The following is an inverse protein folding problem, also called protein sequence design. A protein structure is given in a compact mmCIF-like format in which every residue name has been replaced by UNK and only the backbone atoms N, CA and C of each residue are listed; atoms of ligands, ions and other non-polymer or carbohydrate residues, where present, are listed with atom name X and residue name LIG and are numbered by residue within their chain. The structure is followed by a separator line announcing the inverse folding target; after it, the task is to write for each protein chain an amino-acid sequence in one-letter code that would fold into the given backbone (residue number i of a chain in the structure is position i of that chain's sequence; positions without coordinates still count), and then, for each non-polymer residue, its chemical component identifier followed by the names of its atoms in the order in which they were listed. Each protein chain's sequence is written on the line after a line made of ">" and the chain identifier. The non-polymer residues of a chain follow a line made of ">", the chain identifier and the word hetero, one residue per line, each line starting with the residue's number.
data_IF_965398829639
#
_entry.id   IF_965398829639
#
_cell.length_a   1.000
_cell.length_b   1.000
_cell.length_c   1.000
_cell.angle_alpha   90.00
_cell.angle_beta   90.00
_cell.angle_gamma   90.00
#
_symmetry.space_group_name_H-M   'P 1'
#
loop_
_entity.id
_entity.type
_entity.pdbx_description
1 polymer ?
#
# COMPACT_ATOMS: atom_id res chain seq x y z
N UNK A 1 -9.04 -86.16 16.22
CA UNK A 1 -8.44 -85.61 17.38
C UNK A 1 -7.07 -85.25 16.60
N UNK A 2 -6.42 -84.05 16.65
CA UNK A 2 -5.17 -83.58 16.17
C UNK A 2 -4.77 -83.22 15.04
N UNK A 3 -4.63 -81.88 14.79
CA UNK A 3 -4.00 -81.04 13.85
C UNK A 3 -2.88 -81.51 13.05
N UNK A 4 -2.51 -81.16 11.98
CA UNK A 4 -1.08 -81.13 11.86
C UNK A 4 -1.10 -80.19 10.04
N UNK A 5 -0.10 -79.47 10.07
CA UNK A 5 0.35 -78.41 8.83
C UNK A 5 0.47 -78.73 7.51
N UNK A 6 0.43 -77.73 6.63
CA UNK A 6 0.89 -77.06 5.60
C UNK A 6 1.32 -78.07 4.31
N UNK A 7 1.05 -77.10 3.26
CA UNK A 7 1.64 -76.78 1.71
C UNK A 7 1.44 -76.03 0.56
N UNK A 8 2.62 -75.60 0.68
CA UNK A 8 2.05 -74.43 -0.61
C UNK A 8 2.19 -74.92 -2.14
N UNK A 9 1.65 -74.65 -3.61
CA UNK A 9 2.17 -73.87 -4.42
C UNK A 9 1.94 -72.60 -5.22
N UNK A 10 2.80 -71.98 -6.03
CA UNK A 10 2.33 -70.69 -6.82
C UNK A 10 2.05 -71.15 -8.31
N UNK A 11 1.68 -70.27 -9.49
CA UNK A 11 1.17 -68.90 -9.42
C UNK A 11 -0.31 -68.90 -10.06
N UNK A 12 -0.89 -67.59 -11.02
CA UNK A 12 0.21 -67.35 -12.49
C UNK A 12 0.33 -65.66 -12.47
N UNK A 13 0.18 -65.10 -13.31
CA UNK A 13 1.13 -63.68 -13.89
C UNK A 13 -0.52 -63.05 -14.84
N UNK A 14 -0.39 -61.96 -14.73
CA UNK A 14 -0.97 -61.05 -15.32
C UNK A 14 -1.97 -60.79 -16.47
N UNK A 15 -3.40 -60.02 -16.30
CA UNK A 15 -3.60 -59.49 -17.05
C UNK A 15 -5.57 -58.67 -16.77
N UNK A 16 -5.66 -57.49 -16.06
CA UNK A 16 -6.74 -56.79 -15.95
C UNK A 16 -7.54 -56.86 -14.27
N UNK A 17 -8.46 -56.45 -13.85
CA UNK A 17 -8.72 -54.96 -14.32
C UNK A 17 -9.24 -54.03 -13.24
N UNK A 18 -8.92 -52.66 -12.55
CA UNK A 18 -9.37 -51.57 -11.87
C UNK A 18 -10.20 -51.95 -10.48
N UNK A 19 -10.10 -50.99 -9.91
CA UNK A 19 -10.18 -50.49 -8.19
C UNK A 19 -10.10 -51.52 -7.28
N UNK A 20 -9.17 -50.70 -6.14
CA UNK A 20 -9.57 -49.52 -5.53
C UNK A 20 -8.42 -48.88 -5.17
N UNK A 21 -8.53 -47.31 -5.20
CA UNK A 21 -7.14 -46.58 -4.69
C UNK A 21 -7.61 -46.05 -3.33
N UNK A 22 -6.14 -46.71 -3.04
CA UNK A 22 -5.48 -46.04 -1.59
C UNK A 22 -4.32 -45.78 -1.42
N UNK A 23 -3.37 -44.95 -2.03
CA UNK A 23 -1.93 -44.79 -1.83
C UNK A 23 -1.77 -43.49 -1.27
N UNK A 24 -0.83 -43.18 -0.14
CA UNK A 24 -0.60 -41.85 0.91
C UNK A 24 0.53 -41.32 -0.25
N UNK A 25 0.45 -40.25 -1.11
CA UNK A 25 1.15 -39.45 -1.53
C UNK A 25 1.64 -38.49 -0.82
N UNK A 26 2.88 -38.43 -0.36
CA UNK A 26 3.29 -37.48 0.44
C UNK A 26 3.65 -36.65 -1.05
N UNK A 27 3.09 -35.40 -1.74
CA UNK A 27 3.49 -34.50 -2.27
C UNK A 27 4.34 -33.95 -1.36
N UNK A 28 5.76 -33.51 -2.08
CA UNK A 28 6.35 -33.16 -1.33
C UNK A 28 6.31 -31.47 -2.16
N UNK A 29 5.52 -30.78 -1.77
CA UNK A 29 5.61 -30.01 -2.32
C UNK A 29 7.58 -28.57 -2.07
N UNK A 30 7.72 -29.09 -3.06
CA UNK A 30 9.45 -28.63 -3.70
C UNK A 30 8.71 -26.94 -3.92
N UNK A 31 8.69 -26.35 -2.61
CA UNK A 31 8.87 -24.91 -3.04
C UNK A 31 10.31 -24.62 -3.09
N UNK A 32 10.03 -24.16 -4.79
CA UNK A 32 11.16 -24.05 -5.68
C UNK A 32 11.41 -22.22 -5.26
N UNK A 33 12.07 -22.37 -4.08
CA UNK A 33 12.83 -20.78 -3.67
C UNK A 33 13.72 -20.71 -5.00
N UNK A 34 13.25 -19.82 -5.57
CA UNK A 34 14.27 -19.45 -6.78
C UNK A 34 14.91 -18.60 -5.93
N UNK A 35 16.19 -19.18 -5.30
CA UNK A 35 17.11 -18.08 -5.20
C UNK A 35 17.10 -17.04 -5.95
N UNK A 36 16.84 -15.63 -6.25
CA UNK A 36 17.61 -14.93 -7.25
C UNK A 36 19.08 -14.88 -7.59
N UNK A 37 19.35 -15.33 -7.88
CA UNK A 37 20.78 -15.32 -9.17
C UNK A 37 20.94 -13.91 -9.07
N UNK A 38 22.34 -13.07 -8.86
CA UNK A 38 22.26 -12.08 -8.90
C UNK A 38 22.66 -11.74 -10.37
N UNK A 39 21.23 -11.48 -11.14
CA UNK A 39 21.19 -11.88 -12.60
C UNK A 39 22.03 -9.99 -12.64
N UNK A 40 22.44 -10.14 -13.71
CA UNK A 40 23.19 -8.75 -14.59
C UNK A 40 22.07 -7.72 -14.13
N UNK A 41 22.39 -6.52 -13.23
CA UNK A 41 21.59 -5.56 -12.72
C UNK A 41 21.79 -4.87 -14.37
N UNK A 42 21.01 -5.01 -15.07
CA UNK A 42 20.99 -3.99 -16.54
C UNK A 42 21.44 -2.64 -15.75
N UNK A 43 22.46 -1.65 -16.66
CA UNK A 43 22.75 -0.48 -16.30
C UNK A 43 21.76 0.51 -17.04
N UNK A 44 20.75 -0.65 -18.04
CA UNK A 44 20.02 0.40 -18.84
C UNK A 44 19.96 1.53 -18.38
N UNK A 45 19.57 3.06 -19.02
CA UNK A 45 19.44 4.22 -18.24
C UNK A 45 17.78 4.06 -18.36
N UNK A 46 17.02 4.38 -17.23
CA UNK A 46 16.24 5.08 -16.66
C UNK A 46 15.68 6.20 -16.19
N UNK A 47 14.77 6.91 -16.99
CA UNK A 47 14.87 8.68 -16.69
C UNK A 47 13.64 8.73 -16.54
N UNK A 48 13.47 8.99 -15.19
CA UNK A 48 12.30 9.81 -14.14
C UNK A 48 11.87 11.24 -14.35
N UNK A 49 10.57 11.09 -13.97
CA UNK A 49 9.71 12.32 -13.91
C UNK A 49 9.11 12.30 -11.99
N UNK A 50 9.37 13.23 -11.87
CA UNK A 50 8.33 13.25 -10.27
C UNK A 50 7.27 14.47 -9.98
N UNK A 51 6.36 13.99 -9.82
CA UNK A 51 5.03 14.84 -9.96
C UNK A 51 5.11 14.68 -8.21
N UNK A 52 4.56 16.71 -7.47
CA UNK A 52 4.38 16.81 -6.04
C UNK A 52 6.32 16.33 -5.20
N UNK A 53 6.25 17.55 -5.04
CA UNK A 53 7.96 17.79 -4.53
C UNK A 53 8.37 17.96 -3.17
N UNK A 54 7.46 17.92 -2.22
CA UNK A 54 7.66 17.67 -0.73
C UNK A 54 8.09 16.31 -0.29
N UNK A 55 7.16 15.34 -0.71
CA UNK A 55 7.87 14.03 -0.20
C UNK A 55 8.66 13.62 -1.80
N UNK A 56 8.23 13.91 -2.99
CA UNK A 56 8.53 13.71 -3.88
C UNK A 56 10.81 14.21 -4.31
N UNK A 57 10.90 15.11 -3.43
CA UNK A 57 12.13 15.52 -3.26
C UNK A 57 13.29 14.64 -2.51
N UNK A 58 12.59 13.80 -1.65
CA UNK A 58 13.12 12.65 -0.84
C UNK A 58 13.24 11.18 -2.01
N UNK A 59 12.04 11.09 -2.85
CA UNK A 59 12.38 10.19 -3.64
C UNK A 59 13.14 10.30 -4.91
N UNK A 60 13.36 11.78 -5.57
CA UNK A 60 14.21 11.73 -6.10
C UNK A 60 15.70 11.75 -6.19
N UNK A 61 15.64 12.18 -4.98
CA UNK A 61 17.12 12.04 -4.20
C UNK A 61 17.29 10.59 -3.89
N UNK A 62 17.10 9.84 -3.54
CA UNK A 62 16.70 8.33 -3.44
C UNK A 62 16.73 7.84 -4.80
N UNK A 63 15.80 7.99 -6.04
CA UNK A 63 15.72 7.41 -7.46
C UNK A 63 17.38 7.82 -8.26
N UNK A 64 17.61 8.68 -7.96
CA UNK A 64 18.85 9.41 -8.34
C UNK A 64 20.52 8.55 -7.80
N UNK A 65 19.91 7.65 -6.50
CA UNK A 65 21.17 6.93 -5.95
C UNK A 65 21.47 6.14 -6.98
N UNK A 66 20.19 5.18 -7.69
CA UNK A 66 20.17 4.13 -8.49
C UNK A 66 21.03 4.41 -9.10
N UNK A 67 21.98 2.99 -9.53
CA UNK A 67 22.59 3.14 -10.95
C UNK A 67 22.02 3.36 -12.07
N UNK A 68 22.32 4.08 -13.12
CA UNK A 68 21.87 3.97 -13.90
C UNK A 68 20.37 4.83 -14.47
N UNK A 69 19.67 5.62 -13.31
CA UNK A 69 18.46 6.88 -13.09
C UNK A 69 18.99 7.94 -13.00
N UNK A 70 18.26 8.44 -13.82
CA UNK A 70 18.02 9.91 -13.67
C UNK A 70 17.16 10.45 -13.72
N UNK A 71 16.22 11.25 -12.83
CA UNK A 71 15.60 11.88 -12.49
C UNK A 71 15.50 13.58 -13.15
N UNK A 72 15.26 13.14 -14.44
CA UNK A 72 15.31 14.94 -15.43
C UNK A 72 14.10 15.67 -15.30
N UNK A 73 13.33 15.33 -14.40
CA UNK A 73 11.76 16.40 -14.20
C UNK A 73 11.55 16.24 -12.53
N UNK A 74 11.23 17.23 -12.72
CA UNK A 74 10.40 17.73 -10.97
C UNK A 74 9.11 18.60 -11.25
N UNK A 75 8.12 18.28 -10.57
CA UNK A 75 6.79 19.01 -11.24
C UNK A 75 5.82 19.13 -9.83
N UNK A 76 5.83 20.20 -10.56
CA UNK A 76 4.66 20.94 -8.77
C UNK A 76 3.88 22.59 -9.31
N UNK A 77 2.57 21.94 -8.85
CA UNK A 77 1.74 23.55 -9.13
C UNK A 77 1.92 24.49 -8.52
N UNK A 78 2.83 24.43 -7.24
CA UNK A 78 3.19 25.20 -6.51
C UNK A 78 5.04 25.62 -7.02
N UNK A 79 5.01 27.20 -8.31
CA UNK A 79 6.39 27.35 -8.52
C UNK A 79 7.29 27.72 -7.36
N UNK A 80 6.56 28.10 -5.84
CA UNK A 80 7.86 28.64 -5.03
C UNK A 80 8.29 26.99 -4.41
N UNK A 81 7.55 26.09 -4.07
CA UNK A 81 8.42 24.92 -3.74
C UNK A 81 8.64 24.23 -4.57
N UNK A 82 8.30 24.52 -6.39
CA UNK A 82 9.16 23.54 -7.39
C UNK A 82 10.50 24.42 -7.72
N UNK A 83 10.75 25.74 -7.21
CA UNK A 83 11.89 26.12 -7.63
C UNK A 83 12.80 26.07 -6.74
N UNK A 84 12.42 25.96 -5.24
CA UNK A 84 13.45 25.42 -3.82
C UNK A 84 13.76 23.81 -4.19
N UNK A 85 12.48 23.16 -4.53
CA UNK A 85 13.52 21.91 -4.69
C UNK A 85 14.26 21.40 -5.84
N UNK A 86 14.18 22.17 -7.01
CA UNK A 86 14.92 22.30 -7.87
C UNK A 86 16.42 22.82 -7.94
N UNK A 87 16.47 23.59 -7.28
CA UNK A 87 17.82 24.35 -6.24
C UNK A 87 18.60 23.58 -5.51
N UNK A 88 18.26 22.89 -4.62
CA UNK A 88 18.03 22.07 -4.18
C UNK A 88 19.25 20.59 -4.69
N UNK A 89 17.87 20.13 -5.52
CA UNK A 89 18.34 18.81 -6.38
C UNK A 89 19.23 18.96 -7.46
N UNK A 90 19.30 19.82 -8.45
CA UNK A 90 20.10 19.81 -9.61
C UNK A 90 21.27 20.24 -9.16
N UNK A 91 21.70 20.52 -7.74
CA UNK A 91 23.02 20.65 -7.38
C UNK A 91 24.01 18.84 -7.25
N UNK A 92 22.61 18.26 -6.99
CA UNK A 92 23.36 17.04 -6.49
C UNK A 92 23.09 15.96 -7.39
N UNK A 93 23.46 16.39 -8.49
CA UNK A 93 23.67 15.62 -9.66
C UNK A 93 24.31 15.92 -10.93
N UNK A 94 24.77 15.24 -12.05
CA UNK A 94 25.36 16.08 -13.06
C UNK A 94 24.94 16.21 -14.10
N UNK A 95 23.63 16.30 -14.39
CA UNK A 95 22.33 16.30 -15.18
C UNK A 95 21.35 16.84 -15.23
N UNK A 96 20.89 17.85 -16.53
CA UNK A 96 20.07 18.99 -16.53
C UNK A 96 18.56 18.19 -15.51
N UNK A 97 18.48 19.20 -14.98
CA UNK A 97 17.13 18.86 -14.58
C UNK A 97 16.12 19.88 -14.83
N UNK A 98 15.09 19.75 -15.57
CA UNK A 98 13.73 20.43 -15.88
C UNK A 98 12.70 21.05 -14.68
N UNK A 99 12.19 21.89 -14.75
CA UNK A 99 10.95 22.09 -14.13
C UNK A 99 9.73 21.92 -15.11
N UNK A 100 8.63 21.70 -13.93
CA UNK A 100 7.41 21.44 -15.56
C UNK A 100 6.06 21.77 -14.40
N UNK A 101 5.45 22.48 -14.35
CA UNK A 101 4.45 22.96 -13.97
C UNK A 101 3.08 21.95 -13.96
N UNK A 102 2.66 21.34 -15.11
CA UNK A 102 1.92 20.51 -15.26
C UNK A 102 2.48 19.00 -15.70
N UNK A 103 2.40 17.86 -15.16
CA UNK A 103 2.40 16.61 -15.38
C UNK A 103 1.85 15.63 -16.62
N UNK A 104 1.10 16.56 -17.36
CA UNK A 104 0.70 16.07 -18.63
C UNK A 104 1.61 16.66 -19.51
N UNK A 105 2.16 17.38 -19.73
CA UNK A 105 3.31 17.46 -20.63
C UNK A 105 4.37 16.99 -20.80
N UNK A 106 4.86 16.43 -19.03
CA UNK A 106 6.85 14.71 -19.27
C UNK A 106 6.37 14.04 -19.71
N UNK A 107 4.25 13.76 -19.83
CA UNK A 107 4.09 12.44 -20.32
C UNK A 107 4.52 12.07 -21.60
N UNK A 108 4.30 13.10 -22.72
CA UNK A 108 4.47 13.20 -23.88
C UNK A 108 5.80 13.17 -24.32
N UNK A 109 6.92 13.47 -23.13
CA UNK A 109 8.42 13.19 -23.30
C UNK A 109 8.76 11.60 -23.92
N UNK A 110 9.36 11.29 -24.93
CA UNK A 110 10.01 10.61 -24.99
C UNK A 110 10.76 9.18 -24.67
N UNK A 111 11.35 10.36 -24.16
CA UNK A 111 12.61 9.99 -23.22
C UNK A 111 12.18 9.47 -21.72
N UNK A 112 11.15 9.79 -21.61
CA UNK A 112 10.78 9.69 -19.74
C UNK A 112 10.18 8.35 -19.90
N UNK A 113 10.96 7.70 -18.81
CA UNK A 113 10.37 6.01 -18.83
C UNK A 113 9.27 5.60 -17.46
N UNK A 114 9.50 6.56 -16.49
CA UNK A 114 8.55 6.40 -15.61
C UNK A 114 7.95 7.67 -14.54
N UNK A 115 6.86 7.54 -14.36
CA UNK A 115 6.32 8.74 -13.18
C UNK A 115 6.08 8.28 -11.89
N UNK A 116 6.93 9.30 -11.01
CA UNK A 116 7.07 8.88 -9.85
C UNK A 116 6.11 10.11 -8.98
N UNK A 117 4.75 9.59 -8.47
CA UNK A 117 3.54 10.27 -8.57
C UNK A 117 3.65 10.56 -6.35
N UNK A 118 3.89 11.72 -5.81
CA UNK A 118 3.55 12.17 -4.78
C UNK A 118 2.81 13.16 -4.49
N UNK A 119 1.90 13.48 -5.04
CA UNK A 119 1.03 14.61 -5.36
C UNK A 119 -0.08 14.11 -3.67
N UNK A 120 -1.19 14.60 -3.28
CA UNK A 120 -2.33 14.16 -2.70
C UNK A 120 -3.06 13.49 -3.36
N UNK A 121 -3.70 12.49 -2.24
CA UNK A 121 -4.07 11.41 -2.74
C UNK A 121 -5.17 11.64 -3.81
N UNK A 122 -5.81 12.44 -3.99
CA UNK A 122 -7.01 12.34 -5.23
C UNK A 122 -5.96 12.57 -6.35
N UNK A 123 -4.72 12.66 -6.69
CA UNK A 123 -4.10 12.64 -8.01
C UNK A 123 -3.05 11.22 -7.98
N UNK A 124 -3.32 10.81 -6.79
CA UNK A 124 -2.41 9.40 -6.85
C UNK A 124 -3.29 8.61 -8.46
N UNK A 125 -4.33 7.73 -8.01
CA UNK A 125 -4.88 6.96 -9.11
C UNK A 125 -5.06 7.97 -10.37
N UNK A 126 -5.86 9.01 -10.73
CA UNK A 126 -5.39 9.66 -12.16
C UNK A 126 -4.74 10.03 -12.46
N UNK A 127 -3.74 10.35 -12.18
CA UNK A 127 -2.04 10.64 -12.76
C UNK A 127 -1.77 9.32 -13.08
N UNK A 128 -1.56 8.28 -12.67
CA UNK A 128 -0.71 7.20 -12.75
C UNK A 128 -1.42 6.66 -13.66
N UNK A 129 -3.02 5.98 -13.98
CA UNK A 129 -3.46 6.29 -14.94
C UNK A 129 -3.33 6.81 -16.16
N UNK A 130 -3.26 8.29 -16.54
CA UNK A 130 -2.87 8.80 -17.24
C UNK A 130 -1.24 8.76 -17.36
N UNK A 131 -0.55 8.42 -16.89
CA UNK A 131 0.59 7.86 -16.94
C UNK A 131 0.88 6.60 -17.79
N UNK A 132 0.33 5.78 -17.48
CA UNK A 132 0.12 4.13 -17.75
C UNK A 132 -0.35 4.52 -19.20
N UNK A 133 -1.40 5.44 -19.84
CA UNK A 133 -1.51 5.11 -21.02
C UNK A 133 -0.95 5.68 -21.74
N UNK A 134 0.27 6.88 -21.27
CA UNK A 134 1.00 7.44 -22.11
C UNK A 134 2.46 6.20 -22.04
N UNK A 135 2.05 4.80 -21.82
CA UNK A 135 3.28 4.05 -21.84
C UNK A 135 4.15 4.25 -20.37
N UNK A 136 3.97 5.02 -20.04
CA UNK A 136 5.10 4.73 -18.71
C UNK A 136 4.53 4.36 -17.66
N UNK A 137 6.00 3.78 -17.49
CA UNK A 137 5.91 3.07 -15.79
C UNK A 137 5.34 4.07 -14.77
N UNK A 138 4.82 3.35 -13.22
CA UNK A 138 4.58 4.74 -12.01
C UNK A 138 4.90 3.92 -10.89
N UNK A 139 5.83 4.29 -9.86
CA UNK A 139 5.98 4.65 -8.84
C UNK A 139 4.84 5.60 -7.92
N UNK A 140 3.84 5.10 -7.41
CA UNK A 140 2.87 5.99 -6.70
C UNK A 140 2.91 5.78 -5.37
N UNK A 141 2.73 7.26 -4.84
CA UNK A 141 2.85 7.15 -2.80
C UNK A 141 1.67 6.86 -2.56
N UNK A 142 1.80 6.30 -1.39
CA UNK A 142 0.66 5.31 -0.41
C UNK A 142 -0.19 6.55 -0.20
N UNK A 143 -1.45 6.49 -0.13
CA UNK A 143 -2.15 5.17 -1.02
C UNK A 143 -2.15 5.22 -2.03
N UNK A 144 -2.77 4.06 -2.76
CA UNK A 144 -2.48 4.86 -3.94
C UNK A 144 -3.94 5.12 -5.23
N UNK A 145 -4.52 5.34 -4.17
CA UNK A 145 -5.86 6.21 -4.64
C UNK A 145 -6.34 6.47 -3.96
N UNK A 146 -7.33 7.81 -4.25
CA UNK A 146 -8.64 8.43 -3.10
C UNK A 146 -9.82 7.48 -2.73
N UNK A 147 -10.08 7.25 -3.76
CA UNK A 147 -11.32 5.76 -3.53
C UNK A 147 -11.04 4.54 -3.93
N UNK A 148 -12.06 3.58 -3.52
CA UNK A 148 -11.98 2.18 -4.58
C UNK A 148 -12.14 1.90 -5.59
N UNK A 149 -12.81 2.84 -6.31
CA UNK A 149 -13.24 2.78 -7.66
C UNK A 149 -11.59 3.15 -8.77
N UNK A 150 -11.07 4.18 -8.02
CA UNK A 150 -9.77 4.52 -8.67
C UNK A 150 -8.97 3.52 -8.48
N UNK A 151 -9.27 2.48 -7.65
CA UNK A 151 -7.58 1.70 -7.58
C UNK A 151 -8.20 0.16 -8.39
N UNK A 152 -9.38 -0.21 -8.64
CA UNK A 152 -9.73 -1.29 -10.02
C UNK A 152 -9.38 -0.23 -11.52
N UNK A 153 -9.69 1.18 -11.21
CA UNK A 153 -9.19 1.84 -12.66
C UNK A 153 -7.73 1.76 -13.14
N UNK A 154 -6.99 1.57 -11.52
CA UNK A 154 -5.12 1.80 -11.97
C UNK A 154 -4.81 0.28 -12.01
N UNK A 155 -5.78 -0.91 -11.18
CA UNK A 155 -5.48 -1.68 -11.81
C UNK A 155 -5.46 -2.44 -13.20
N UNK A 156 -6.63 -1.85 -13.80
CA UNK A 156 -7.02 -2.25 -15.19
C UNK A 156 -6.02 -1.58 -16.07
N UNK A 157 -5.64 -0.09 -15.91
CA UNK A 157 -4.85 0.88 -16.58
C UNK A 157 -3.34 -0.29 -16.67
N UNK A 158 -2.68 -0.09 -15.31
CA UNK A 158 -1.26 -1.38 -15.64
C UNK A 158 -1.08 -2.22 -16.18
N UNK A 159 -2.61 -3.68 -16.15
CA UNK A 159 -2.65 -4.28 -17.08
C UNK A 159 -2.58 -4.36 -18.44
N UNK A 160 -4.06 -3.05 -18.72
CA UNK A 160 -4.06 -2.62 -19.91
C UNK A 160 -2.81 -2.44 -20.82
N UNK A 161 -2.11 -1.32 -20.37
CA UNK A 161 -0.69 -0.97 -20.67
C UNK A 161 0.57 -1.70 -20.46
N UNK A 162 0.11 -3.01 -19.94
CA UNK A 162 1.54 -3.52 -19.58
C UNK A 162 2.53 -2.89 -18.96
N UNK A 163 2.49 -1.81 -17.53
CA UNK A 163 3.32 -1.04 -16.96
C UNK A 163 3.34 -1.33 -15.87
N UNK A 164 4.72 -1.46 -15.26
CA UNK A 164 4.90 -1.86 -13.88
C UNK A 164 4.24 -0.26 -12.88
N UNK A 165 3.47 -0.69 -12.35
CA UNK A 165 3.25 0.31 -11.35
C UNK A 165 2.89 -0.33 -9.78
N UNK A 166 4.19 0.35 -9.24
CA UNK A 166 4.41 0.06 -7.46
C UNK A 166 3.79 1.07 -6.60
N UNK A 167 3.31 1.17 -5.99
CA UNK A 167 2.76 1.79 -4.51
C UNK A 167 4.12 1.55 -3.41
N UNK A 168 3.97 3.17 -3.00
CA UNK A 168 5.52 3.42 -2.08
C UNK A 168 4.84 3.06 -0.65
N UNK A 169 4.64 1.86 -0.39
CA UNK A 169 4.37 0.86 1.04
C UNK A 169 5.66 0.54 1.13
N UNK A 170 7.28 1.07 1.42
CA UNK A 170 8.32 0.76 1.82
C UNK A 170 8.92 -0.66 2.24
N UNK A 171 7.92 -0.85 3.37
CA UNK A 171 8.15 -1.96 4.37
C UNK A 171 8.08 -3.29 3.55
N UNK A 172 7.19 -3.71 2.58
CA UNK A 172 7.45 -4.76 1.73
C UNK A 172 8.91 -4.98 0.90
N UNK A 173 10.11 -4.12 1.42
CA UNK A 173 11.32 -4.23 0.64
C UNK A 173 12.20 -4.34 2.06
N UNK A 174 11.79 -4.01 2.99
CA UNK A 174 12.44 -3.88 4.78
C UNK A 174 13.05 -5.75 4.75
N UNK A 175 14.33 -5.33 4.75
CA UNK A 175 15.03 -6.61 5.01
C UNK A 175 14.44 -7.71 5.98
N UNK A 176 14.42 -6.74 7.66
CA UNK A 176 14.07 -7.56 8.60
C UNK A 176 12.62 -7.44 8.88
N UNK A 177 11.73 -7.00 7.95
CA UNK A 177 10.20 -7.21 7.75
C UNK A 177 10.14 -8.30 7.27
N UNK A 178 10.61 -8.47 5.83
CA UNK A 178 10.61 -9.73 5.09
C UNK A 178 10.44 -11.27 6.20
N UNK A 179 11.79 -10.68 6.56
CA UNK A 179 11.95 -11.89 7.47
C UNK A 179 11.20 -12.21 8.28
N UNK A 180 10.44 -11.06 9.10
CA UNK A 180 9.34 -11.33 10.05
C UNK A 180 8.52 -12.23 9.60
N UNK A 181 7.90 -11.71 7.98
CA UNK A 181 6.64 -12.44 7.43
C UNK A 181 7.26 -14.13 7.04
N UNK A 182 7.99 -14.04 6.52
CA UNK A 182 8.88 -15.64 6.73
C UNK A 182 8.49 -16.52 7.66
N UNK A 183 8.86 -15.88 9.01
CA UNK A 183 9.09 -16.34 9.89
C UNK A 183 7.49 -16.42 10.69
N UNK A 184 6.41 -15.80 10.48
CA UNK A 184 5.10 -16.26 10.54
C UNK A 184 4.80 -16.93 9.59
N UNK A 185 4.93 -17.15 8.48
CA UNK A 185 4.12 -17.65 7.70
C UNK A 185 4.90 -19.00 7.66
N UNK A 186 6.00 -19.24 8.48
CA UNK A 186 6.54 -20.79 8.65
C UNK A 186 6.42 -20.91 10.26
N UNK A 187 5.09 -20.37 10.75
CA UNK A 187 4.55 -21.24 11.85
C UNK A 187 5.31 -20.98 12.86
N UNK A 188 6.38 -19.53 13.18
CA UNK A 188 7.12 -19.17 14.36
C UNK A 188 5.63 -19.13 15.57
N UNK A 189 4.86 -18.99 15.58
CA UNK A 189 4.41 -18.58 16.71
C UNK A 189 2.75 -19.04 16.68
N UNK A 190 2.74 -20.36 15.56
CA UNK A 190 1.79 -21.09 15.36
C UNK A 190 0.54 -20.67 14.29
N UNK A 191 -0.63 -20.70 14.86
CA UNK A 191 -2.10 -20.47 14.06
C UNK A 191 -2.17 -19.26 14.37
N UNK A 192 -2.39 -18.13 13.25
CA UNK A 192 -2.77 -16.72 13.46
C UNK A 192 -3.98 -16.27 13.85
N UNK A 193 -4.77 -16.04 14.34
CA UNK A 193 -6.28 -15.08 13.97
C UNK A 193 -6.26 -13.92 13.84
N UNK A 194 -5.56 -13.11 14.99
CA UNK A 194 -5.35 -11.99 15.45
C UNK A 194 -4.02 -11.22 14.92
N UNK A 195 -4.42 -9.85 14.21
CA UNK A 195 -3.55 -8.58 14.27
C UNK A 195 -4.12 -6.92 14.52
N UNK A 196 -3.23 -6.83 15.43
CA UNK A 196 -3.80 -5.57 15.93
C UNK A 196 -2.56 -4.38 15.34
N UNK A 197 -3.29 -3.27 14.32
CA UNK A 197 -2.15 -2.31 14.10
C UNK A 197 -2.47 -0.91 14.80
N UNK A 198 -1.51 -0.58 14.68
CA UNK A 198 -1.94 0.81 15.22
C UNK A 198 -1.01 1.94 14.62
N UNK A 199 -1.45 3.40 14.85
CA UNK A 199 -0.42 4.44 15.01
C UNK A 199 -1.30 5.52 15.96
N UNK A 200 0.12 5.97 17.21
CA UNK A 200 -0.36 7.19 17.59
C UNK A 200 0.29 8.21 17.42
N UNK A 201 -0.22 9.92 17.64
CA UNK A 201 0.99 10.26 17.37
C UNK A 201 0.53 12.06 18.34
N UNK A 202 1.07 12.86 17.76
CA UNK A 202 0.71 14.45 18.16
C UNK A 202 0.25 15.55 16.88
N UNK A 203 -0.78 15.34 16.61
CA UNK A 203 -0.81 16.06 15.57
C UNK A 203 -1.83 17.26 16.58
N UNK A 204 -1.42 18.47 16.24
CA UNK A 204 -2.05 19.45 16.56
C UNK A 204 -3.49 19.78 15.50
N UNK A 205 -4.22 20.65 15.78
CA UNK A 205 -5.32 21.55 15.39
C UNK A 205 -5.41 21.51 13.57
N UNK A 206 -5.87 21.70 12.84
CA UNK A 206 -5.81 22.24 11.59
C UNK A 206 -6.55 23.94 11.36
N UNK A 207 -7.16 24.22 12.40
CA UNK A 207 -7.73 25.51 12.64
C UNK A 207 -9.07 25.56 11.88
N UNK A 208 -10.22 26.69 11.83
CA UNK A 208 -11.06 26.83 11.16
C UNK A 208 -10.97 28.05 9.88
N UNK A 209 -10.54 27.50 9.08
CA UNK A 209 -10.20 28.59 7.75
C UNK A 209 -11.35 28.91 7.51
N UNK A 210 -11.01 30.26 6.59
CA UNK A 210 -11.30 31.52 6.18
C UNK A 210 -11.53 31.25 4.87
N UNK A 211 -12.64 31.44 3.63
CA UNK A 211 -12.85 31.60 2.52
C UNK A 211 -11.88 33.01 2.21
N UNK A 212 -10.78 32.31 1.11
CA UNK A 212 -9.88 33.32 0.91
C UNK A 212 -9.26 33.18 -0.65
N UNK A 213 -8.12 33.91 -1.53
CA UNK A 213 -8.24 33.35 -2.71
C UNK A 213 -6.89 32.85 -2.64
N UNK A 214 -6.75 31.85 -3.44
CA UNK A 214 -5.63 30.62 -4.00
C UNK A 214 -4.02 31.50 -3.90
N UNK A 215 -3.23 31.58 -3.54
CA UNK A 215 -2.08 32.13 -3.87
C UNK A 215 -1.76 32.18 -4.95
N UNK A 216 -0.96 33.09 -5.67
CA UNK A 216 -0.68 33.26 -6.94
C UNK A 216 0.27 32.18 -7.75
N UNK A 217 0.94 32.08 -6.85
CA UNK A 217 1.94 30.78 -6.89
C UNK A 217 2.09 29.42 -6.94
N UNK A 218 0.89 29.34 -6.59
CA UNK A 218 -0.30 27.92 -6.92
C UNK A 218 -1.31 27.75 -8.18
N UNK A 219 -1.14 27.14 -8.83
CA UNK A 219 -1.98 26.92 -9.86
C UNK A 219 -3.06 25.91 -9.22
N UNK A 220 -4.44 26.71 -8.35
CA UNK A 220 -5.36 26.14 -7.12
C UNK A 220 -6.22 25.19 -8.31
N UNK A 221 -6.37 25.32 -9.79
CA UNK A 221 -7.32 24.16 -10.98
C UNK A 221 -7.13 23.03 -10.66
N UNK A 222 -5.64 23.28 -11.17
CA UNK A 222 -4.87 22.45 -11.61
C UNK A 222 -4.48 21.15 -9.90
N UNK A 223 -3.99 21.83 -8.84
CA UNK A 223 -3.80 21.23 -7.74
C UNK A 223 -5.20 20.41 -7.26
N UNK A 224 -6.66 21.02 -7.41
CA UNK A 224 -7.50 20.37 -7.10
C UNK A 224 -7.74 19.26 -8.41
N UNK A 225 -7.38 19.44 -10.12
CA UNK A 225 -7.45 18.36 -10.61
C UNK A 225 -8.52 17.50 -10.89
N UNK A 226 -8.68 16.37 -10.43
CA UNK A 226 -10.06 15.62 -10.68
C UNK A 226 -10.98 15.48 -9.65
N UNK A 227 -10.42 16.51 -8.22
CA UNK A 227 -11.47 16.33 -7.14
C UNK A 227 -12.70 17.93 -7.79
N UNK A 228 -14.25 17.22 -7.73
CA UNK A 228 -15.07 18.15 -7.69
C UNK A 228 -14.21 19.66 -6.78
N UNK A 229 -14.65 20.90 -7.79
CA UNK A 229 -14.46 22.25 -6.96
C UNK A 229 -15.09 22.66 -5.86
N UNK A 230 -14.25 22.94 -5.09
CA UNK A 230 -14.34 23.75 -3.48
C UNK A 230 -13.38 25.36 -3.57
N UNK A 231 -14.21 26.08 -3.41
CA UNK A 231 -13.43 27.06 -3.01
C UNK A 231 -12.62 27.28 -2.28
N UNK A 232 -11.06 28.02 -2.40
CA UNK A 232 -9.98 28.04 -1.49
C UNK A 232 -10.62 28.79 0.08
N UNK A 233 -9.35 27.64 1.29
CA UNK A 233 -9.78 27.93 2.15
C UNK A 233 -7.96 28.38 2.82
N UNK A 234 -7.84 29.46 3.88
CA UNK A 234 -6.69 29.56 4.25
C UNK A 234 -6.07 28.45 4.97
N UNK A 235 -6.74 27.43 5.42
CA UNK A 235 -6.51 25.71 5.81
C UNK A 235 -6.10 25.20 5.40
N UNK A 236 -6.33 25.25 4.34
CA UNK A 236 -6.64 24.29 2.86
C UNK A 236 -5.33 23.05 2.39
N UNK A 237 -4.03 24.61 2.46
CA UNK A 237 -2.77 23.71 2.35
C UNK A 237 -1.80 23.74 3.02
N UNK A 238 -0.95 23.14 3.08
CA UNK A 238 -0.44 21.77 1.58
C UNK A 238 -0.45 20.55 2.51
N UNK A 239 -0.66 20.62 3.87
CA UNK A 239 -0.48 19.25 4.60
C UNK A 239 -1.91 19.08 5.25
N UNK A 240 -2.75 19.99 4.95
CA UNK A 240 -4.05 19.77 5.92
C UNK A 240 -5.24 18.94 4.73
N UNK A 241 -4.76 19.19 3.50
CA UNK A 241 -5.67 18.45 2.72
C UNK A 241 -6.07 16.56 2.70
N UNK A 242 -5.22 16.56 3.93
CA UNK A 242 -5.33 14.95 4.38
C UNK A 242 -6.63 15.15 4.84
N UNK A 243 -7.12 15.64 5.78
CA UNK A 243 -7.99 15.85 6.39
C UNK A 243 -9.40 15.92 6.02
N UNK A 244 -9.17 16.68 5.05
CA UNK A 244 -10.57 16.76 3.92
C UNK A 244 -11.02 15.64 3.07
N UNK A 245 -12.38 15.11 3.13
CA UNK A 245 -12.36 13.83 1.97
C UNK A 245 -12.42 13.85 0.75
N UNK A 246 -12.80 15.40 0.54
CA UNK A 246 -12.64 16.07 -0.90
C UNK A 246 -11.09 15.23 -1.30
N UNK A 247 -9.98 15.48 -1.13
CA UNK A 247 -8.81 15.34 -1.24
C UNK A 247 -8.10 14.09 -0.71
N UNK A 248 -8.38 13.75 1.04
CA UNK A 248 -7.56 13.40 1.49
C UNK A 248 -8.59 12.12 2.06
N UNK A 249 -7.76 11.49 3.27
CA UNK A 249 -8.34 9.57 3.18
C UNK A 249 -8.23 9.65 5.04
N UNK A 250 -8.07 10.56 5.83
CA UNK A 250 -7.57 11.09 7.38
C UNK A 250 -6.18 9.96 7.62
N UNK A 251 -6.56 9.77 8.72
CA UNK A 251 -5.24 9.00 9.46
C UNK A 251 -5.13 7.27 8.57
N UNK A 252 -6.43 7.17 8.30
CA UNK A 252 -6.32 5.32 8.21
C UNK A 252 -5.52 5.63 6.84
N UNK A 253 -5.97 6.52 5.83
CA UNK A 253 -5.66 6.22 4.63
C UNK A 253 -4.02 6.89 4.48
N UNK A 254 -3.89 7.89 5.42
CA UNK A 254 -2.18 8.70 5.83
C UNK A 254 -1.37 7.24 5.90
N UNK A 255 -1.64 7.08 7.62
CA UNK A 255 -0.56 6.12 8.23
C UNK A 255 -1.07 4.69 8.71
N UNK A 256 -2.25 4.54 8.74
CA UNK A 256 -2.75 3.15 8.71
C UNK A 256 -2.70 2.45 7.27
N UNK A 257 -2.93 2.88 6.27
CA UNK A 257 -2.09 1.95 5.00
C UNK A 257 -0.61 1.34 5.65
N UNK A 258 -0.05 1.60 6.06
CA UNK A 258 1.05 1.16 6.14
C UNK A 258 1.55 -0.15 7.23
N UNK A 259 0.29 -0.18 8.36
CA UNK A 259 0.41 -0.94 9.75
C UNK A 259 -0.88 -2.53 8.75
N UNK A 260 -1.98 -1.52 8.57
CA UNK A 260 -3.21 -2.58 7.60
C UNK A 260 -1.94 -3.53 6.42
N UNK A 261 -1.35 -2.93 5.76
CA UNK A 261 -0.96 -3.62 5.18
C UNK A 261 0.24 -4.89 5.61
N UNK A 262 0.25 -4.48 6.71
CA UNK A 262 1.80 -5.58 7.31
C UNK A 262 0.28 -6.80 7.95
N UNK A 263 -0.45 -6.11 8.22
CA UNK A 263 -1.15 -7.13 9.30
C UNK A 263 -1.57 -7.82 8.58
N UNK A 264 -1.91 -7.74 6.61
CA UNK A 264 -3.01 -8.20 5.78
C UNK A 264 -1.71 -8.89 5.24
N UNK A 265 -0.35 -8.39 5.31
CA UNK A 265 0.43 -9.68 5.00
C UNK A 265 0.77 -10.70 5.61
N UNK A 266 1.00 -10.53 6.95
CA UNK A 266 1.18 -11.48 7.77
C UNK A 266 -0.04 -12.56 7.84
N UNK A 267 -1.29 -12.09 7.98
CA UNK A 267 -2.60 -12.81 7.85
C UNK A 267 -2.73 -13.55 6.36
N UNK A 268 -1.91 -13.07 5.74
CA UNK A 268 -2.25 -13.88 4.51
C UNK A 268 -4.14 -13.75 3.63
N UNK A 269 -4.54 -12.15 4.47
CA UNK A 269 -5.78 -12.21 3.48
C UNK A 269 -5.70 -11.46 2.75
N UNK A 270 -6.74 -10.98 2.02
CA UNK A 270 -6.99 -10.45 0.79
C UNK A 270 -8.15 -9.26 1.19
N UNK A 271 -9.28 -9.80 0.95
CA UNK A 271 -10.53 -8.88 1.40
C UNK A 271 -11.73 -9.51 2.30
N UNK A 272 -12.04 -8.59 3.21
CA UNK A 272 -12.55 -8.74 4.53
C UNK A 272 -14.62 -8.97 4.18
N UNK A 273 -14.63 -9.91 4.68
CA UNK A 273 -16.25 -10.18 5.15
C UNK A 273 -17.05 -9.41 5.66
N UNK A 274 -16.57 -8.57 6.76
CA UNK A 274 -17.05 -7.54 7.74
C UNK A 274 -16.01 -6.37 7.92
N UNK A 275 -16.30 -5.13 7.76
CA UNK A 275 -15.86 -4.09 8.75
C UNK A 275 -16.82 -3.24 8.84
N UNK A 276 -15.92 -2.60 10.70
CA UNK A 276 -16.99 -2.30 11.44
C UNK A 276 -15.69 -1.02 12.30
N UNK A 277 -16.65 0.88 11.92
CA UNK A 277 -15.90 1.44 12.12
C UNK A 277 -16.44 1.88 14.00
N UNK A 278 -15.61 2.40 14.52
CA UNK A 278 -16.08 3.65 15.76
C UNK A 278 -14.98 4.72 15.99
N UNK A 279 -15.40 5.50 16.45
CA UNK A 279 -14.21 6.96 16.46
C UNK A 279 -14.85 8.41 15.62
N UNK A 280 -14.00 9.22 15.75
CA UNK A 280 -14.56 10.63 15.71
C UNK A 280 -13.52 11.42 15.40
N UNK A 281 -13.56 13.08 15.45
CA UNK A 281 -12.95 13.86 15.42
C UNK A 281 -13.40 14.72 16.79
N UNK A 282 -12.38 13.83 18.16
CA UNK A 282 -12.79 14.44 19.67
C UNK A 282 -12.12 15.34 20.01
N UNK A 283 -10.42 15.64 19.94
CA UNK A 283 -9.55 16.24 20.62
C UNK A 283 -10.16 18.08 20.23
N UNK A 284 -10.08 18.20 19.00
CA UNK A 284 -10.31 19.64 18.54
C UNK A 284 -11.10 19.94 18.14
N UNK A 285 -11.73 21.00 18.35
CA UNK A 285 -13.30 21.96 17.32
C UNK A 285 -12.61 22.93 16.63
N UNK A 286 -12.48 22.41 15.53
CA UNK A 286 -12.19 22.80 13.75
C UNK A 286 -12.44 21.74 12.71
N UNK A 287 -11.73 22.37 11.08
CA UNK A 287 -12.27 21.67 10.17
C UNK A 287 -12.06 20.31 9.71
N UNK A 288 -11.18 19.68 10.45
CA UNK A 288 -10.76 18.49 10.35
C UNK A 288 -12.38 17.64 10.13
N UNK A 289 -12.22 16.92 8.67
CA UNK A 289 -13.29 15.92 8.58
C UNK A 289 -13.62 14.65 8.81
N UNK A 290 -11.94 13.99 9.19
CA UNK A 290 -11.88 12.74 9.25
C UNK A 290 -11.32 12.32 11.09
N UNK A 291 -11.68 11.23 11.29
CA UNK A 291 -11.63 10.77 12.95
C UNK A 291 -10.10 10.99 13.16
N UNK A 292 -9.65 11.22 14.51
CA UNK A 292 -8.35 11.55 15.33
C UNK A 292 -8.46 10.24 16.06
N UNK A 293 -9.65 9.69 16.66
CA UNK A 293 -9.54 8.70 17.50
C UNK A 293 -10.59 7.87 16.82
N UNK A 294 -9.75 6.80 16.40
CA UNK A 294 -10.55 6.14 15.25
C UNK A 294 -10.31 4.50 15.15
N UNK A 295 -11.25 3.30 15.55
CA UNK A 295 -10.65 2.23 15.45
C UNK A 295 -11.97 1.40 14.17
N UNK A 296 -11.35 0.47 13.63
CA UNK A 296 -12.07 -0.22 13.04
C UNK A 296 -11.27 -1.70 13.01
N UNK A 297 -12.43 -2.39 13.11
CA UNK A 297 -12.42 -3.78 12.97
C UNK A 297 -12.62 -4.45 11.57
N UNK A 298 -11.77 -5.56 11.13
CA UNK A 298 -11.87 -6.42 9.94
C UNK A 298 -11.91 -7.69 9.88
N UNK A 299 -13.34 -8.84 9.81
CA UNK A 299 -13.04 -10.12 9.60
C UNK A 299 -13.17 -10.61 8.68
N UNK A 300 -12.83 -11.68 8.31
CA UNK A 300 -11.87 -12.08 7.23
C UNK A 300 -12.18 -13.69 7.23
N UNK A 301 -12.91 -14.72 6.20
CA UNK A 301 -12.46 -16.54 6.42
C UNK A 301 -11.51 -16.31 6.70
N UNK A 302 -11.95 -17.96 7.28
CA UNK A 302 -10.99 -18.96 8.23
C UNK A 302 -11.01 -18.07 9.46
N UNK A 303 -11.52 -17.29 10.26
CA UNK A 303 -11.82 -16.63 11.64
C UNK A 303 -10.52 -15.68 11.79
N UNK A 304 -10.33 -15.18 11.07
CA UNK A 304 -9.11 -13.87 11.17
C UNK A 304 -9.56 -12.48 11.31
N UNK A 305 -9.25 -12.21 12.16
CA UNK A 305 -9.25 -10.44 12.08
C UNK A 305 -8.13 -9.73 12.17
N UNK A 306 -8.19 -8.43 11.37
CA UNK A 306 -7.39 -7.27 11.74
C UNK A 306 -8.59 -6.13 12.46
N UNK A 307 -7.13 -5.32 13.56
CA UNK A 307 -7.58 -4.33 14.05
C UNK A 307 -6.93 -2.97 13.47
N UNK A 308 -7.43 -1.82 13.17
CA UNK A 308 -6.89 -0.87 13.30
C UNK A 308 -6.97 0.34 14.57
N UNK A 309 -6.40 1.09 15.13
CA UNK A 309 -6.06 1.50 16.05
C UNK A 309 -5.65 2.70 15.53
N UNK A 310 -6.30 4.23 15.93
CA UNK A 310 -5.43 5.41 15.40
C UNK A 310 -5.60 6.82 16.93
N UNK A 311 -5.02 6.99 17.26
CA UNK A 311 -5.13 7.84 18.62
C UNK A 311 -3.90 8.85 17.85
N UNK A 312 -4.22 10.02 16.87
CA UNK A 312 -3.89 11.00 16.40
C UNK A 312 -3.22 12.46 16.86
N UNK A 313 -4.00 12.61 18.43
CA UNK A 313 -3.80 13.07 19.13
C UNK A 313 -2.95 13.24 20.34
N UNK A 314 -2.68 11.66 20.46
CA UNK A 314 -1.90 11.21 21.44
C UNK A 314 -0.65 9.87 21.40
N UNK A 315 0.54 10.55 21.46
CA UNK A 315 1.92 9.27 22.15
C UNK A 315 1.71 8.10 22.37
N UNK A 316 0.68 8.06 23.40
CA UNK A 316 1.01 6.40 23.95
C UNK A 316 -0.18 5.72 23.24
N UNK A 317 0.37 4.85 21.92
CA UNK A 317 -0.18 3.99 21.37
C UNK A 317 0.38 2.83 22.06
N UNK A 318 -0.12 1.20 21.35
CA UNK A 318 -0.10 0.16 21.85
C UNK A 318 1.30 -0.20 22.53
N UNK A 319 2.14 -0.76 23.08
CA UNK A 319 3.00 -0.98 23.97
C UNK A 319 4.29 -0.06 23.59
N UNK A 320 3.46 1.37 23.99
CA UNK A 320 3.99 2.48 24.53
C UNK A 320 4.88 2.88 22.94
N UNK A 321 4.68 2.53 21.93
CA UNK A 321 5.03 3.11 20.49
C UNK A 321 4.02 3.61 19.65
N UNK A 322 4.57 4.92 18.77
CA UNK A 322 3.63 5.32 17.92
C UNK A 322 3.36 4.77 16.61
N UNK A 323 3.80 3.58 16.53
CA UNK A 323 3.16 3.02 14.93
C UNK A 323 3.96 1.17 15.47
N UNK A 324 3.03 0.32 15.07
CA UNK A 324 3.95 -0.88 15.00
C UNK A 324 2.19 -2.18 14.43
N UNK A 325 2.71 -3.24 14.17
CA UNK A 325 1.69 -4.03 13.96
C UNK A 325 1.85 -5.49 14.97
N UNK A 326 0.77 -6.18 16.06
CA UNK A 326 1.50 -7.43 16.49
C UNK A 326 0.22 -8.03 15.66
N UNK A 327 0.96 -9.61 15.82
CA UNK A 327 0.34 -11.21 15.37
C UNK A 327 0.19 -11.97 17.08
N UNK A 328 -0.72 -12.48 17.17
CA UNK A 328 -0.87 -13.29 18.04
C UNK A 328 -1.55 -14.78 17.76
N UNK A 329 -0.39 -15.85 17.85
CA UNK A 329 -0.86 -16.92 17.91
C UNK A 329 -0.69 -17.81 18.61
N UNK A 330 -1.32 -19.49 18.67
CA UNK A 330 -1.20 -20.35 19.56
C UNK A 330 0.28 -20.81 20.45
N UNK A 331 1.39 -20.33 19.68
CA UNK A 331 2.71 -21.04 19.96
C UNK A 331 3.12 -19.18 20.86
N UNK A 332 2.88 -18.18 20.59
CA UNK A 332 3.50 -16.76 21.14
C UNK A 332 3.18 -15.64 20.25
N UNK A 333 4.09 -14.57 20.23
CA UNK A 333 3.49 -13.32 19.79
C UNK A 333 4.44 -13.09 18.90
N UNK A 334 4.23 -12.29 17.46
CA UNK A 334 5.29 -11.65 17.09
C UNK A 334 4.72 -10.05 16.86
N UNK A 335 5.72 -8.86 17.38
CA UNK A 335 5.74 -7.52 17.04
C UNK A 335 6.19 -6.98 15.97
N UNK A 336 5.67 -6.20 15.36
CA UNK A 336 6.59 -5.51 13.99
C UNK A 336 6.75 -3.86 14.62
N UNK A 337 7.67 -3.27 15.02
CA UNK A 337 8.20 -2.12 15.22
C UNK A 337 8.23 -1.48 13.52
N UNK A 338 8.62 -0.05 13.90
CA UNK A 338 8.45 0.74 12.74
C UNK A 338 9.92 -0.34 11.36
N UNK A 339 10.78 -0.47 12.02
CA UNK A 339 11.73 -1.69 10.72
C UNK A 339 12.24 -2.67 10.95
N UNK A 340 11.78 -3.13 12.12
CA UNK A 340 12.65 -4.77 12.96
C UNK A 340 11.12 -5.60 13.72
N UNK A 341 11.78 -6.30 14.41
CA UNK A 341 10.27 -7.25 15.26
C UNK A 341 10.74 -7.95 16.25
N UNK A 342 9.83 -8.45 17.06
CA UNK A 342 10.63 -8.56 18.70
C UNK A 342 9.11 -10.32 18.26
N UNK A 343 9.52 -11.24 19.21
CA UNK A 343 8.95 -12.49 19.16
C UNK A 343 9.06 -12.51 20.91
N UNK A 344 7.77 -13.04 21.38
CA UNK A 344 7.41 -13.77 22.32
C UNK A 344 6.97 -14.96 22.27
N UNK A 345 7.60 -15.39 23.58
CA UNK A 345 7.31 -17.13 23.97
C UNK A 345 5.65 -17.50 24.48
N UNK A 346 4.79 -18.12 24.48
CA UNK A 346 3.69 -18.70 25.13
C UNK A 346 3.40 -18.26 26.47
N UNK A 347 4.57 -18.11 27.32
CA UNK A 347 4.57 -17.30 28.75
C UNK A 347 4.75 -15.64 28.58
N UNK A 348 5.08 -14.79 27.53
CA UNK A 348 4.98 -13.61 27.12
C UNK A 348 6.39 -12.95 27.25
N UNK A 349 7.28 -14.10 27.28
CA UNK A 349 8.82 -13.66 27.52
C UNK A 349 9.49 -13.22 26.49
N UNK A 350 10.33 -11.75 26.10
CA UNK A 350 10.93 -11.54 25.09
C UNK A 350 11.75 -12.85 24.99
N UNK A 351 12.00 -13.42 23.85
CA UNK A 351 12.97 -14.82 22.92
C UNK A 351 13.57 -13.99 21.57
N UNK A 352 12.72 -12.93 20.89
CA UNK A 352 13.72 -12.32 19.66
C UNK A 352 13.74 -10.81 19.80
N UNK A 353 14.36 -10.25 19.89
CA UNK A 353 14.46 -8.73 18.99
C UNK A 353 15.46 -8.22 18.24
N UNK A 354 15.39 -8.01 17.00
CA UNK A 354 16.05 -7.33 15.94
C UNK A 354 15.40 -6.45 15.06
N UNK A 355 16.48 -5.51 15.25
CA UNK A 355 16.11 -4.28 14.34
C UNK A 355 16.55 -4.11 13.09
N UNK A 356 15.33 -3.48 12.63
CA UNK A 356 15.79 -3.14 10.86
C UNK A 356 15.99 -1.82 10.44
N UNK A 357 16.13 -1.76 9.11
CA UNK A 357 16.85 -0.18 8.68
C UNK A 357 15.76 -0.02 7.69
N UNK A 358 15.71 1.19 7.34
CA UNK A 358 14.34 1.53 6.02
C UNK A 358 14.43 1.05 4.95
N UNK A 359 13.41 0.34 4.42
CA UNK A 359 13.31 -0.14 3.02
C UNK A 359 13.18 0.63 2.26
N UNK A 360 13.63 2.32 2.01
CA UNK A 360 13.01 3.02 0.94
C UNK A 360 13.91 2.90 -0.55
N UNK A 361 15.23 2.36 -0.08
CA UNK A 361 15.83 2.40 -1.18
C UNK A 361 16.01 1.06 -1.84
N UNK A 362 15.83 -0.11 -1.15
CA UNK A 362 15.88 -1.54 -1.61
C UNK A 362 14.18 -1.20 -2.39
N UNK A 363 13.18 -0.62 -2.04
CA UNK A 363 12.16 -0.70 -2.72
C UNK A 363 12.02 0.08 -3.69
N UNK A 364 12.81 0.97 -3.60
CA UNK A 364 13.27 2.07 -5.44
C UNK A 364 14.01 0.85 -6.44
N UNK A 365 15.08 0.62 -5.97
CA UNK A 365 15.99 -0.31 -6.67
C UNK A 365 15.04 -1.76 -7.26
N UNK A 366 14.04 -2.02 -6.10
CA UNK A 366 13.31 -3.27 -6.88
C UNK A 366 12.34 -2.75 -7.84
N UNK A 367 11.61 -1.29 -7.57
CA UNK A 367 10.60 -0.59 -9.16
C UNK A 367 11.50 -0.76 -10.13
N UNK A 368 12.70 -0.14 -9.94
CA UNK A 368 13.83 0.14 -11.35
C UNK A 368 13.61 -1.36 -11.78
N UNK A 369 14.83 -2.24 -10.85
CA UNK A 369 14.74 -3.89 -11.55
C UNK A 369 13.16 -3.89 -12.66
N UNK A 370 12.36 -3.80 -12.04
CA UNK A 370 10.97 -4.38 -12.59
C UNK A 370 11.17 -3.32 -13.73
N UNK A 371 11.32 -2.08 -13.96
CA UNK A 371 11.03 -1.82 -14.68
C UNK A 371 11.55 -1.69 -15.87
N UNK A 372 13.34 -2.06 -15.77
CA UNK A 372 14.45 -2.63 -17.04
C UNK A 372 13.92 -4.02 -17.19
N UNK A 373 12.92 -5.06 -16.74
CA UNK A 373 12.90 -6.14 -17.23
C UNK A 373 11.82 -6.03 -17.89
N UNK A 374 10.92 -4.61 -17.72
CA UNK A 374 9.26 -4.53 -17.98
C UNK A 374 8.80 -5.77 -18.13
N UNK A 375 9.21 -6.31 -16.27
CA UNK A 375 8.69 -7.22 -15.47
C UNK A 375 7.80 -6.74 -14.12
N UNK A 376 6.32 -6.36 -14.37
CA UNK A 376 5.55 -6.19 -12.85
C UNK A 376 5.47 -7.23 -11.94
N UNK A 377 5.82 -9.01 -12.32
CA UNK A 377 6.02 -9.67 -11.35
C UNK A 377 7.41 -9.69 -10.10
N UNK A 378 7.97 -8.56 -10.66
CA UNK A 378 9.52 -8.73 -9.57
C UNK A 378 8.87 -7.68 -8.87
N UNK A 379 8.26 -6.55 -8.94
CA UNK A 379 7.69 -5.95 -7.56
C UNK A 379 7.14 -6.83 -6.26
N UNK A 380 7.86 -5.80 -5.36
CA UNK A 380 7.10 -6.14 -4.06
C UNK A 380 5.69 -5.41 -3.48
N UNK A 381 5.65 -4.74 -4.42
CA UNK A 381 4.47 -4.38 -4.37
C UNK A 381 3.56 -3.76 -5.69
N UNK A 382 3.53 -4.86 -6.45
CA UNK A 382 2.45 -4.63 -7.46
C UNK A 382 0.89 -4.08 -6.84
N UNK A 383 0.68 -3.36 -7.75
CA UNK A 383 -0.67 -2.11 -7.55
C UNK A 383 -1.74 -3.00 -6.92
N UNK A 384 -1.90 -4.07 -7.44
CA UNK A 384 -3.30 -5.29 -7.23
C UNK A 384 -2.96 -5.42 -5.69
N UNK A 385 -1.45 -5.75 -4.86
CA UNK A 385 -1.65 -5.68 -3.28
C UNK A 385 -1.60 -4.44 -2.98
N UNK A 386 -0.95 -3.65 -3.44
CA UNK A 386 -1.54 -2.20 -2.53
C UNK A 386 -2.82 -1.84 -2.81
N UNK A 387 -3.38 -2.11 -3.53
CA UNK A 387 -4.75 -1.46 -3.69
C UNK A 387 -5.56 -2.49 -2.83
N UNK A 388 -5.35 -3.86 -2.61
CA UNK A 388 -6.14 -4.65 -1.50
C UNK A 388 -5.84 -3.94 0.05
N UNK A 389 -4.51 -3.26 0.03
CA UNK A 389 -4.45 -2.94 1.32
C UNK A 389 -5.40 -1.39 1.83
N UNK A 390 -5.06 -0.91 0.27
CA UNK A 390 -5.76 0.39 0.64
C UNK A 390 -7.16 0.30 0.26
N UNK A 391 -7.93 -0.51 0.08
CA UNK A 391 -8.92 -0.91 -0.11
C UNK A 391 -9.90 -0.76 1.34
N UNK A 392 -8.54 -1.81 1.99
CA UNK A 392 -9.55 -2.04 4.19
C UNK A 392 -9.18 -0.71 4.32
N UNK A 393 -8.46 0.31 4.26
CA UNK A 393 -8.27 1.85 4.44
C UNK A 393 -10.10 2.49 4.16
N UNK A 394 -10.22 2.42 2.90
CA UNK A 394 -11.52 3.01 2.21
C UNK A 394 -12.52 2.07 3.17
N UNK A 395 -12.91 0.85 3.19
CA UNK A 395 -14.11 0.35 3.63
C UNK A 395 -13.96 1.11 5.50
N UNK A 396 -13.02 0.90 5.96
CA UNK A 396 -12.71 1.28 7.62
C UNK A 396 -13.34 2.58 7.39
N UNK A 397 -12.81 3.74 6.56
CA UNK A 397 -13.56 4.90 6.08
C UNK A 397 -15.15 5.32 5.96
N UNK A 398 -15.53 4.40 4.94
CA UNK A 398 -16.90 4.44 4.44
C UNK A 398 -18.18 3.59 5.53
N UNK A 399 -17.34 2.94 6.40
CA UNK A 399 -17.65 2.26 7.81
C UNK A 399 -18.27 3.78 8.75
N UNK A 400 -17.04 4.69 8.47
CA UNK A 400 -17.07 5.25 9.71
C UNK A 400 -18.68 6.11 9.35
N UNK A 401 -18.14 6.49 7.71
CA UNK A 401 -18.96 7.95 7.33
C UNK A 401 -20.38 7.41 7.45
N UNK A 402 -20.95 6.41 7.07
CA UNK A 402 -22.32 5.66 7.18
C UNK A 402 -22.65 5.56 8.72
N UNK A 403 -21.53 4.94 9.49
CA UNK A 403 -22.23 4.27 10.72
C UNK A 403 -22.55 2.89 10.94
N UNK A 404 -22.23 2.05 9.27
CA UNK A 404 -22.98 1.16 9.46
C UNK A 404 -21.99 -0.17 9.79
N UNK A 405 -22.16 -1.04 10.00
CA UNK A 405 -21.34 -2.92 9.76
C UNK A 405 -21.54 -2.73 8.46
N UNK A 406 -20.50 -2.92 7.44
CA UNK A 406 -20.25 -3.62 6.14
C UNK A 406 -20.08 -4.81 6.51
N UNK A 407 -21.37 -5.51 5.32
CA UNK A 407 -20.71 -6.31 4.61
C UNK A 407 -20.47 -6.81 3.45
N UNK A 408 -19.10 -7.33 3.27
CA UNK A 408 -18.30 -7.34 2.35
C UNK A 408 -18.44 -8.34 1.51
N UNK A 409 -17.95 -8.41 0.01
CA UNK A 409 -17.33 -9.64 -0.78
C UNK A 409 -16.43 -9.69 -0.46
N UNK A 410 -15.80 -11.00 -0.01
CA UNK A 410 -14.42 -11.60 -0.02
C UNK A 410 -13.68 -12.17 -0.81
N UNK A 411 -14.10 -11.61 -2.39
CA UNK A 411 -13.50 -11.79 -3.51
C UNK A 411 -13.28 -10.50 -4.33
N UNK A 412 -13.69 -9.35 -3.84
CA UNK A 412 -13.41 -8.44 -4.36
C UNK A 412 -13.44 -6.95 -3.22
N UNK A 413 -13.74 -7.21 -2.59
CA UNK A 413 -14.11 -6.33 -1.25
C UNK A 413 -15.29 -5.21 -1.37
N UNK A 414 -16.13 -5.43 -2.11
CA UNK A 414 -16.99 -4.59 -2.93
C UNK A 414 -18.23 -4.69 -1.46
N UNK A 415 -18.93 -3.58 -1.13
CA UNK A 415 -19.91 -3.74 0.21
C UNK A 415 -21.49 -4.41 -0.39
N UNK A 416 -21.77 -4.93 0.28
CA UNK A 416 -22.88 -6.28 -0.14
C UNK A 416 -24.16 -5.04 0.78
N UNK A 417 -25.26 -5.58 0.11
CA UNK A 417 -26.73 -4.48 0.25
C UNK A 417 -26.84 -3.85 1.27
N UNK A 418 -25.77 -2.07 0.92
CA UNK A 418 -25.61 -1.24 1.17
C UNK A 418 -25.37 0.05 0.05
N UNK A 419 -26.78 0.69 -0.76
CA UNK A 419 -26.44 1.70 -1.25
C UNK A 419 -25.80 2.74 -0.53
N UNK A 420 -25.92 3.60 0.42
CA UNK A 420 -25.36 4.44 0.76
C UNK A 420 -23.62 4.39 0.91
N UNK A 421 -23.66 3.16 1.45
CA UNK A 421 -22.42 3.50 1.05
C UNK A 421 -21.49 3.24 -0.12
N UNK A 422 -22.00 2.51 -1.00
CA UNK A 422 -21.71 2.27 -2.42
C UNK A 422 -21.62 4.04 -3.19
N UNK A 423 -22.33 4.46 -2.75
CA UNK A 423 -22.26 5.75 -2.89
C UNK A 423 -20.92 6.42 -2.69
N UNK A 424 -19.58 6.21 -1.83
CA UNK A 424 -18.53 6.38 -1.56
C UNK A 424 -17.71 5.38 -1.83
N UNK A 425 -18.05 4.36 -3.11
CA UNK A 425 -16.86 3.09 -3.69
C UNK A 425 -16.58 3.94 -4.67
N UNK A 426 -17.19 5.27 -5.41
CA UNK A 426 -16.53 6.07 -6.42
C UNK A 426 -16.84 7.66 -5.56
N UNK A 427 -16.40 8.51 -6.89
CA UNK A 427 -16.72 10.28 -6.36
C UNK A 427 -17.27 10.97 -7.70
N UNK A 428 -17.86 11.60 -7.93
CA UNK A 428 -17.90 12.87 -8.28
C UNK A 428 -16.30 13.14 -8.93
N UNK A 429 -16.10 13.29 -10.53
CA UNK A 429 -15.13 14.00 -11.10
C UNK A 429 -15.18 15.45 -11.14
N UNK A 430 -14.27 16.08 -10.81
CA UNK A 430 -14.50 17.52 -12.08
C UNK A 430 -14.77 17.53 -13.80
N UNK A 431 -15.62 18.26 -14.54
CA UNK A 431 -16.15 17.58 -15.78
C UNK A 431 -14.79 17.38 -16.40
N UNK A 432 -14.40 16.13 -17.11
CA UNK A 432 -13.57 15.81 -18.14
C UNK A 432 -11.98 15.14 -17.40
N UNK A 433 -11.85 15.49 -16.42
CA UNK A 433 -11.17 14.81 -15.49
C UNK A 433 -11.82 13.27 -14.83
N UNK A 434 -12.64 12.63 -15.28
CA UNK A 434 -13.08 11.23 -15.14
C UNK A 434 -11.60 10.41 -15.60
N UNK A 435 -11.50 9.57 -14.64
CA UNK A 435 -10.17 8.78 -15.34
C UNK A 435 -10.64 7.40 -16.42
N UNK A 436 -10.23 7.47 -17.16
CA UNK A 436 -10.32 6.64 -18.57
C UNK A 436 -9.72 5.72 -18.73
N UNK A 437 -9.63 4.41 -18.50
CA UNK A 437 -8.85 2.67 -18.81
C UNK A 437 -8.76 2.64 -20.25
#
# INVERSE_FOLDING_TARGET
>A
MDQATATTPSPPTRRSFLHTTVAASTAAVAVSARAATPGNQSTERVVVGVMGVERGLVLAKNFANVPGVEVRYLCDVDSQRLNKAHETFAKSVDYEVKTVADFRKMLDVPELDALVCAAPNHWHAPASILACSAGKHVYVEKPCCHNPREGELLIQAARKHKRCVQMGNQRRSGEKIIEAMGLLHGGRIGNVHYSRSWYAADRGPIGKGTPAEAPPYIDYELWQGPAPRLPFTSNRLHYNWHWVWNYGNGELGNNGIHSIDLSRWGLQVDYPERAVSSGGRYFYDDDQQTADTHVVSFEFGGGRQIVWECLSCNRYGADGTGFGATFHGDKGSLFLNSWGYKIFDEKMKEVTSVDGVDGLRAHIANFINAVRNEDPQLLHSDIEEGHKSTLLCHLGNIAHRTGDSLRCNPENGHVLDNEEAMKLWQREYEPGWEPKV
#
